data_IF_132358388872
#
_entry.id   IF_132358388872
#
_cell.length_a   1.000
_cell.length_b   1.000
_cell.length_c   1.000
_cell.angle_alpha   90.00
_cell.angle_beta   90.00
_cell.angle_gamma   90.00
#
_symmetry.space_group_name_H-M   'P 1'
#
loop_
_entity.id
_entity.type
_entity.pdbx_description
1 polymer ?
#
# COMPACT_ATOMS: atom_id res chain seq x y z
N UNK A 1 -28.24 5.37 -13.92
CA UNK A 1 -27.69 5.44 -12.55
C UNK A 1 -26.28 6.16 -13.06
N UNK A 2 -25.79 7.46 -13.62
CA UNK A 2 -24.43 7.26 -13.56
C UNK A 2 -23.08 7.02 -12.47
N UNK A 3 -22.57 5.77 -12.65
CA UNK A 3 -21.65 5.59 -12.17
C UNK A 3 -20.38 6.64 -12.12
N UNK A 4 -19.63 6.74 -11.12
CA UNK A 4 -18.31 7.83 -10.68
C UNK A 4 -17.36 7.33 -11.75
N UNK A 5 -16.59 7.50 -12.57
CA UNK A 5 -15.88 7.25 -13.60
C UNK A 5 -16.24 6.80 -15.12
N UNK A 6 -17.43 6.89 -14.95
CA UNK A 6 -18.34 6.88 -16.32
C UNK A 6 -17.92 7.49 -17.55
N UNK A 7 -18.02 6.75 -18.84
CA UNK A 7 -17.48 7.86 -20.10
C UNK A 7 -17.58 8.97 -19.99
N UNK A 8 -19.28 8.66 -20.42
CA UNK A 8 -20.30 9.55 -20.31
C UNK A 8 -19.93 11.04 -19.40
N UNK A 9 -19.52 10.94 -18.05
CA UNK A 9 -18.90 12.06 -17.68
C UNK A 9 -17.72 12.70 -17.44
N UNK A 10 -16.93 11.93 -18.89
CA UNK A 10 -15.43 12.61 -18.82
C UNK A 10 -15.18 13.13 -20.12
N UNK A 11 -16.04 12.13 -21.42
CA UNK A 11 -16.46 12.81 -22.55
C UNK A 11 -17.79 13.47 -22.88
N UNK A 12 -17.32 14.48 -23.06
CA UNK A 12 -18.69 15.17 -23.85
C UNK A 12 -19.07 15.02 -25.34
N UNK A 13 -20.12 14.98 -25.29
CA UNK A 13 -20.96 14.27 -26.42
C UNK A 13 -20.70 15.48 -27.70
N UNK A 14 -20.69 15.62 -28.93
CA UNK A 14 -20.90 16.10 -29.69
C UNK A 14 -19.25 17.09 -29.61
N UNK A 15 -18.59 16.98 -29.32
CA UNK A 15 -17.11 17.59 -29.57
C UNK A 15 -16.09 17.23 -30.03
N UNK A 16 -15.56 17.85 -31.10
CA UNK A 16 -14.10 16.92 -31.94
C UNK A 16 -12.96 17.74 -30.99
N UNK A 17 -13.02 16.47 -30.73
CA UNK A 17 -11.45 16.44 -29.45
C UNK A 17 -9.91 16.68 -30.16
N UNK A 18 -9.27 17.68 -29.68
CA UNK A 18 -7.65 17.63 -30.73
C UNK A 18 -7.07 16.66 -29.97
N UNK A 19 -5.96 15.81 -30.86
CA UNK A 19 -5.69 14.87 -30.26
C UNK A 19 -7.10 13.65 -29.37
N UNK A 20 -7.97 13.38 -30.28
CA UNK A 20 -8.39 12.16 -29.67
C UNK A 20 -8.17 11.16 -28.59
N UNK A 21 -7.05 10.79 -28.83
CA UNK A 21 -6.57 9.48 -28.56
C UNK A 21 -5.91 9.78 -26.98
N UNK A 22 -4.73 10.89 -27.02
CA UNK A 22 -4.39 11.71 -26.03
C UNK A 22 -5.55 12.37 -24.85
N UNK A 23 -6.52 12.68 -25.76
CA UNK A 23 -7.68 12.84 -24.67
C UNK A 23 -8.27 12.06 -24.08
N UNK A 24 -8.86 10.91 -24.82
CA UNK A 24 -9.87 10.12 -24.66
C UNK A 24 -8.75 8.88 -23.71
N UNK A 25 -7.81 9.10 -23.66
CA UNK A 25 -6.60 8.10 -22.23
C UNK A 25 -6.44 9.07 -21.15
N UNK A 26 -6.33 10.74 -21.17
CA UNK A 26 -6.28 11.95 -20.05
C UNK A 26 -7.46 11.33 -18.88
N UNK A 27 -9.17 11.25 -20.55
CA UNK A 27 -10.02 11.19 -19.67
C UNK A 27 -10.72 9.48 -18.71
N UNK A 28 -9.84 8.88 -19.45
CA UNK A 28 -9.77 7.48 -18.34
C UNK A 28 -9.06 7.39 -17.01
N UNK A 29 -8.18 7.92 -17.30
CA UNK A 29 -7.29 8.07 -16.11
C UNK A 29 -7.97 9.22 -15.01
N UNK A 30 -8.82 10.34 -15.44
CA UNK A 30 -9.49 10.94 -14.87
C UNK A 30 -10.70 10.19 -14.07
N UNK A 31 -11.31 9.43 -15.01
CA UNK A 31 -12.14 8.39 -14.36
C UNK A 31 -12.15 7.09 -13.19
N UNK A 32 -11.19 6.65 -13.51
CA UNK A 32 -10.67 5.25 -12.60
C UNK A 32 -9.70 6.49 -11.69
N UNK A 33 -9.54 8.06 -11.95
CA UNK A 33 -9.12 8.00 -10.56
C UNK A 33 -10.16 8.44 -9.47
N UNK A 34 -11.58 8.81 -9.97
CA UNK A 34 -12.55 9.16 -9.58
C UNK A 34 -13.59 8.67 -8.79
N UNK A 35 -13.48 7.06 -9.73
CA UNK A 35 -13.95 5.53 -9.13
C UNK A 35 -13.14 5.59 -8.30
N UNK A 36 -11.70 5.32 -7.82
CA UNK A 36 -10.76 5.16 -6.45
C UNK A 36 -11.07 6.27 -5.71
N UNK A 37 -11.18 6.96 -5.92
CA UNK A 37 -11.56 8.28 -4.58
C UNK A 37 -12.69 7.49 -4.19
N UNK A 38 -13.89 7.13 -4.97
CA UNK A 38 -15.26 6.86 -4.68
C UNK A 38 -15.21 5.24 -3.63
N UNK A 39 -14.31 5.04 -3.60
CA UNK A 39 -13.78 3.40 -3.22
C UNK A 39 -12.86 3.86 -1.85
N UNK A 40 -12.77 5.47 -1.50
CA UNK A 40 -12.18 5.36 -0.31
C UNK A 40 -10.61 5.30 -0.02
N UNK A 41 -10.04 5.27 -1.55
CA UNK A 41 -8.61 4.94 -1.45
C UNK A 41 -7.40 6.04 -0.95
N UNK A 42 -6.31 5.82 -0.61
CA UNK A 42 -5.40 7.09 0.01
C UNK A 42 -5.12 7.81 -1.61
N UNK A 43 -5.23 9.19 -1.36
CA UNK A 43 -4.68 10.16 -2.85
C UNK A 43 -3.57 9.50 -3.24
N UNK A 44 -2.30 9.10 -2.05
CA UNK A 44 -1.18 8.45 -2.36
C UNK A 44 -0.77 7.38 -3.04
N UNK A 45 -1.64 6.29 -2.71
CA UNK A 45 -2.11 4.92 -3.72
C UNK A 45 -2.95 5.59 -5.02
N UNK A 46 -3.52 6.57 -5.25
CA UNK A 46 -4.30 6.74 -6.56
C UNK A 46 -2.98 7.25 -7.18
N UNK A 47 -2.15 8.30 -7.38
CA UNK A 47 -1.22 8.74 -7.16
C UNK A 47 -0.21 7.52 -8.47
N UNK A 48 0.02 7.14 -7.43
CA UNK A 48 0.87 5.89 -7.65
C UNK A 48 0.68 5.10 -8.52
N UNK A 49 -0.62 4.52 -8.83
CA UNK A 49 -1.08 3.80 -9.73
C UNK A 49 -1.44 4.37 -10.98
N UNK A 50 -1.44 6.01 -10.85
CA UNK A 50 -1.77 6.75 -12.43
C UNK A 50 -0.15 6.34 -12.75
N UNK A 51 0.76 7.12 -11.98
CA UNK A 51 1.87 6.89 -12.59
C UNK A 51 2.68 5.46 -13.04
N UNK A 52 2.20 4.69 -12.88
CA UNK A 52 2.19 3.36 -13.40
C UNK A 52 1.84 2.92 -14.57
N UNK A 53 0.58 3.54 -14.78
CA UNK A 53 -0.68 3.60 -15.99
C UNK A 53 0.31 4.04 -16.68
N UNK A 54 0.65 5.50 -16.41
CA UNK A 54 1.45 6.31 -17.48
C UNK A 54 2.65 5.47 -18.26
N UNK A 55 3.50 5.35 -17.18
CA UNK A 55 4.35 4.41 -17.58
C UNK A 55 4.21 3.29 -18.80
N UNK A 56 3.34 2.54 -17.98
CA UNK A 56 3.34 1.40 -19.08
C UNK A 56 2.96 1.74 -20.65
N UNK A 57 2.30 2.81 -20.41
CA UNK A 57 1.52 3.63 -21.68
C UNK A 57 2.53 3.70 -22.25
N UNK A 58 3.64 4.76 -21.95
CA UNK A 58 5.02 4.86 -22.83
C UNK A 58 5.60 4.10 -23.17
N UNK A 59 6.00 3.42 -22.23
CA UNK A 59 6.54 1.38 -22.64
C UNK A 59 5.91 1.32 -24.12
N UNK A 60 4.70 0.70 -23.81
CA UNK A 60 3.88 0.33 -24.76
C UNK A 60 3.86 0.94 -26.05
N UNK A 61 4.41 2.50 -26.52
CA UNK A 61 4.15 3.47 -27.81
C UNK A 61 2.61 3.51 -27.67
N UNK A 62 1.45 3.37 -27.18
CA UNK A 62 0.35 3.27 -27.65
C UNK A 62 -0.62 3.12 -26.60
N UNK A 63 -2.08 3.34 -26.72
CA UNK A 63 -3.15 3.57 -26.01
C UNK A 63 -4.24 2.24 -25.33
N UNK A 64 -4.97 1.94 -24.16
CA UNK A 64 -5.42 1.23 -23.80
C UNK A 64 -6.14 0.09 -24.97
N UNK A 65 -6.31 0.53 -26.15
CA UNK A 65 -6.94 0.28 -26.95
C UNK A 65 -6.12 -1.07 -28.07
N UNK A 66 -4.49 -0.49 -27.88
CA UNK A 66 -3.87 -1.31 -28.47
C UNK A 66 -2.74 -2.59 -27.54
N UNK A 67 -3.09 -2.25 -26.56
CA UNK A 67 -2.27 -2.93 -25.22
C UNK A 67 -2.51 -4.38 -26.01
N UNK A 68 -0.97 -4.94 -25.80
CA UNK A 68 -1.32 -6.49 -25.96
C UNK A 68 -0.60 -7.25 -25.09
N UNK A 69 -0.81 -8.40 -24.32
CA UNK A 69 -0.36 -9.15 -23.23
C UNK A 69 1.25 -9.10 -23.12
N UNK A 70 1.65 -9.06 -24.79
CA UNK A 70 3.23 -9.38 -25.05
C UNK A 70 3.99 -8.17 -24.24
N UNK A 71 3.05 -6.69 -24.46
CA UNK A 71 3.93 -5.83 -24.21
C UNK A 71 3.99 -5.75 -22.80
N UNK A 72 3.04 -5.99 -21.82
CA UNK A 72 3.51 -6.40 -20.50
C UNK A 72 4.92 -7.02 -20.18
N UNK A 73 4.55 -8.53 -20.77
CA UNK A 73 6.18 -9.31 -20.49
C UNK A 73 7.30 -8.57 -20.91
N UNK A 74 6.99 -7.47 -22.28
CA UNK A 74 8.51 -6.86 -22.44
C UNK A 74 9.12 -5.85 -21.16
N UNK A 75 7.93 -5.03 -21.05
CA UNK A 75 7.90 -4.21 -19.86
C UNK A 75 8.28 -4.60 -18.47
N UNK A 76 7.89 -6.08 -18.30
CA UNK A 76 8.02 -6.54 -17.11
C UNK A 76 9.53 -6.66 -16.98
N UNK A 77 9.96 -7.80 -18.23
CA UNK A 77 11.47 -7.70 -18.51
C UNK A 77 12.64 -6.36 -18.31
N UNK A 78 12.17 -5.30 -18.69
CA UNK A 78 12.42 -4.62 -18.86
C UNK A 78 13.16 -3.97 -17.26
N UNK A 79 11.85 -3.31 -17.05
CA UNK A 79 11.54 -3.32 -15.23
C UNK A 79 12.75 -4.28 -14.51
N UNK A 80 12.51 -5.41 -14.50
CA UNK A 80 13.55 -6.66 -13.86
C UNK A 80 14.73 -6.70 -14.46
N UNK A 81 15.18 -6.34 -15.93
CA UNK A 81 16.74 -6.67 -16.14
C UNK A 81 17.58 -5.59 -16.65
N UNK A 82 16.49 -4.06 -16.54
CA UNK A 82 17.37 -3.11 -17.02
C UNK A 82 17.41 -2.22 -15.68
N UNK A 83 15.97 -1.72 -15.19
CA UNK A 83 15.62 -0.99 -13.95
C UNK A 83 16.06 -1.51 -12.92
N UNK A 84 16.17 -3.23 -12.42
CA UNK A 84 16.47 -4.08 -11.07
C UNK A 84 15.47 -3.94 -10.30
N UNK A 85 14.12 -3.27 -10.73
CA UNK A 85 13.52 -3.36 -9.89
C UNK A 85 13.02 -4.93 -9.23
N UNK A 86 13.15 -4.65 -7.77
CA UNK A 86 12.40 -5.95 -6.82
C UNK A 86 11.25 -6.72 -7.05
N UNK A 87 11.13 -7.47 -7.45
CA UNK A 87 9.97 -8.67 -7.21
C UNK A 87 8.71 -7.75 -7.13
N UNK A 88 8.60 -7.41 -5.59
CA UNK A 88 7.34 -6.96 -5.19
C UNK A 88 6.67 -5.88 -5.53
N UNK A 89 7.93 -4.74 -6.11
CA UNK A 89 7.59 -3.73 -6.70
C UNK A 89 6.97 -4.28 -8.35
N UNK A 90 7.38 -5.40 -8.92
CA UNK A 90 7.09 -5.58 -10.20
C UNK A 90 5.60 -5.87 -10.17
N UNK A 91 5.27 -6.50 -9.32
CA UNK A 91 4.00 -7.37 -8.93
C UNK A 91 3.11 -6.18 -8.96
N UNK A 92 3.38 -4.95 -7.79
CA UNK A 92 2.78 -3.50 -7.97
C UNK A 92 2.31 -2.91 -8.72
N UNK A 93 3.11 -2.90 -9.75
CA UNK A 93 3.26 -2.60 -11.36
C UNK A 93 1.99 -2.94 -12.30
N UNK A 94 2.13 -4.66 -12.01
CA UNK A 94 1.55 -5.32 -12.68
C UNK A 94 -0.15 -5.27 -12.26
N UNK A 95 -0.07 -5.28 -11.11
CA UNK A 95 -1.86 -5.36 -10.32
C UNK A 95 -2.24 -3.46 -10.65
N UNK A 96 -0.99 -2.77 -10.99
CA UNK A 96 -2.26 -1.12 -11.08
C UNK A 96 -2.76 -1.10 -12.63
N UNK A 97 -1.70 -2.41 -13.26
CA UNK A 97 -2.08 -2.07 -15.01
C UNK A 97 -3.63 -2.87 -14.91
N UNK A 98 -3.44 -4.63 -14.57
CA UNK A 98 -4.56 -5.18 -14.71
C UNK A 98 -6.20 -4.27 -14.17
N UNK A 99 -5.95 -3.67 -12.73
CA UNK A 99 -7.08 -2.65 -12.29
C UNK A 99 -7.49 -1.99 -12.95
N UNK A 100 -7.03 -1.35 -14.04
CA UNK A 100 -6.92 0.07 -14.54
C UNK A 100 -7.80 -0.90 -15.69
N UNK A 101 -7.27 -2.18 -16.54
CA UNK A 101 -7.76 -2.94 -17.44
C UNK A 101 -9.00 -3.22 -17.47
N UNK A 102 -9.45 -3.74 -16.13
CA UNK A 102 -10.96 -4.58 -15.49
C UNK A 102 -11.70 -3.43 -15.33
N UNK A 103 -11.12 -1.76 -15.20
CA UNK A 103 -11.87 -0.88 -15.12
C UNK A 103 -12.25 -0.51 -16.28
N UNK A 104 -11.50 -0.10 -17.75
CA UNK A 104 -12.10 0.24 -18.53
C UNK A 104 -12.27 -1.24 -19.41
N UNK A 105 -12.95 -2.38 -18.60
CA UNK A 105 -13.33 -3.54 -19.86
C UNK A 105 -14.67 -3.26 -18.81
N UNK A 106 -14.99 -2.71 -17.83
CA UNK A 106 -16.22 -3.32 -16.81
C UNK A 106 -17.46 -2.29 -17.60
N UNK A 107 -18.61 -2.83 -18.30
CA UNK A 107 -19.71 -2.36 -18.99
C UNK A 107 -20.35 -1.39 -17.71
N UNK A 108 -19.80 -1.32 -16.97
CA UNK A 108 -21.27 -0.27 -16.39
C UNK A 108 -20.34 1.25 -15.95
N UNK A 109 -18.27 1.46 -16.81
CA UNK A 109 -18.05 2.56 -17.20
C UNK A 109 -17.93 2.81 -18.42
N UNK A 110 -18.68 1.92 -19.48
CA UNK A 110 -18.82 1.80 -21.13
C UNK A 110 -17.58 2.43 -21.72
N UNK A 111 -16.24 2.67 -21.09
CA UNK A 111 -15.10 2.70 -21.79
C UNK A 111 -14.81 2.44 -23.50
N UNK A 112 -15.14 0.80 -23.12
CA UNK A 112 -14.90 0.07 -24.60
C UNK A 112 -15.61 0.46 -25.37
N UNK A 113 -16.97 0.37 -25.45
CA UNK A 113 -17.75 1.10 -26.02
C UNK A 113 -17.42 2.68 -26.97
N UNK A 114 -17.02 3.28 -26.06
CA UNK A 114 -16.53 4.93 -26.48
C UNK A 114 -15.13 4.59 -27.42
N UNK A 115 -14.36 3.53 -26.47
CA UNK A 115 -13.05 3.28 -27.46
C UNK A 115 -13.48 2.70 -28.96
N UNK A 116 -14.03 1.91 -28.85
CA UNK A 116 -14.87 0.71 -30.48
C UNK A 116 -15.54 1.65 -31.22
N UNK A 117 -16.11 2.85 -31.07
CA UNK A 117 -16.98 3.74 -31.72
C UNK A 117 -16.24 4.83 -32.25
N UNK A 118 -14.71 4.95 -31.52
CA UNK A 118 -13.94 6.46 -31.69
C UNK A 118 -12.93 5.60 -32.62
N UNK A 119 -12.22 4.67 -32.47
CA UNK A 119 -10.64 4.27 -32.64
C UNK A 119 -10.93 2.80 -33.27
N UNK A 120 -12.18 2.40 -33.61
CA UNK A 120 -12.86 0.79 -34.34
C UNK A 120 -11.80 0.03 -33.44
N UNK A 121 -10.95 -0.36 -31.83
CA UNK A 121 -10.73 -1.24 -31.18
C UNK A 121 -11.20 -0.61 -29.66
N UNK A 122 -10.85 -1.76 -28.92
CA UNK A 122 -11.64 -1.63 -27.43
C UNK A 122 -10.27 -1.85 -26.73
N UNK A 123 -10.32 -1.44 -25.15
CA UNK A 123 -9.25 -2.06 -24.53
C UNK A 123 -9.75 -3.40 -24.07
N UNK A 124 -8.88 -4.34 -23.77
CA UNK A 124 -9.13 -5.53 -23.13
C UNK A 124 -8.12 -5.96 -21.80
N UNK A 125 -8.61 -7.18 -21.38
CA UNK A 125 -7.43 -7.42 -20.07
C UNK A 125 -6.08 -7.96 -20.64
N UNK A 126 -4.55 -7.45 -20.29
CA UNK A 126 -3.86 -7.71 -20.68
C UNK A 126 -2.82 -8.59 -19.53
N UNK A 127 -3.07 -8.27 -18.29
CA UNK A 127 -2.53 -9.18 -17.02
C UNK A 127 -3.54 -10.11 -16.99
N UNK A 128 -2.22 -11.54 -17.50
CA UNK A 128 -3.33 -12.58 -17.14
C UNK A 128 -2.14 -13.20 -16.45
N UNK A 129 -2.87 -14.28 -15.38
CA UNK A 129 -1.85 -15.23 -14.69
C UNK A 129 -0.54 -15.81 -15.23
N UNK A 130 -0.46 -16.00 -16.68
CA UNK A 130 0.22 -16.38 -17.16
C UNK A 130 1.64 -15.22 -17.69
N UNK A 131 1.23 -14.36 -18.05
CA UNK A 131 2.24 -13.09 -17.87
C UNK A 131 2.43 -12.71 -16.86
N UNK A 132 2.10 -12.58 -15.54
CA UNK A 132 2.16 -11.80 -14.34
C UNK A 132 2.40 -12.63 -13.11
N UNK A 133 3.77 -12.18 -12.09
CA UNK A 133 3.93 -12.98 -11.41
C UNK A 133 3.19 -13.69 -10.57
N UNK A 134 2.93 -15.14 -10.51
CA UNK A 134 1.86 -15.67 -9.88
C UNK A 134 2.09 -15.55 -8.16
N UNK A 135 0.27 -15.23 -7.56
CA UNK A 135 0.42 -14.84 -6.28
C UNK A 135 0.62 -15.62 -5.09
N UNK A 136 1.17 -16.87 -5.42
CA UNK A 136 1.80 -17.42 -4.33
C UNK A 136 3.40 -18.24 -4.55
N UNK A 137 4.17 -17.04 -4.07
CA UNK A 137 5.66 -17.73 -3.79
C UNK A 137 5.36 -17.11 -2.19
N UNK A 138 5.50 -18.59 -1.15
CA UNK A 138 6.07 -18.58 0.23
C UNK A 138 6.92 -17.65 0.44
N UNK A 139 6.31 -17.00 1.44
CA UNK A 139 7.31 -15.83 2.19
C UNK A 139 8.02 -15.76 1.17
N UNK A 140 7.92 -13.74 1.08
CA UNK A 140 8.98 -12.91 0.36
C UNK A 140 9.69 -12.70 1.56
N UNK A 141 10.49 -13.58 2.28
CA UNK A 141 10.77 -12.77 3.68
C UNK A 141 12.33 -12.25 2.96
N UNK A 142 12.91 -11.42 2.64
CA UNK A 142 14.06 -11.22 2.79
C UNK A 142 14.85 -11.55 3.69
N UNK A 143 15.99 -12.11 3.49
CA UNK A 143 17.17 -12.81 4.89
C UNK A 143 17.14 -11.25 5.54
N UNK A 144 17.52 -10.41 4.97
CA UNK A 144 18.28 -8.82 6.09
C UNK A 144 16.64 -8.58 6.75
N UNK A 145 15.95 -8.79 6.42
CA UNK A 145 14.25 -9.09 7.12
C UNK A 145 13.75 -9.60 8.17
N UNK A 146 14.97 -10.33 8.58
CA UNK A 146 14.33 -11.64 9.52
C UNK A 146 13.68 -10.66 10.85
N UNK A 147 13.25 -11.55 11.36
CA UNK A 147 12.46 -11.31 12.73
C UNK A 147 13.72 -11.81 13.55
N UNK A 148 14.07 -10.65 14.77
CA UNK A 148 14.69 -10.94 16.17
C UNK A 148 14.30 -12.37 16.51
N UNK A 149 15.18 -13.22 17.27
CA UNK A 149 14.85 -14.25 18.00
C UNK A 149 14.39 -13.55 19.37
N UNK A 150 13.58 -13.93 20.36
CA UNK A 150 13.82 -13.98 21.99
C UNK A 150 15.16 -13.18 22.86
N UNK A 151 16.14 -14.20 22.40
CA UNK A 151 16.98 -13.49 22.80
C UNK A 151 17.45 -11.93 22.75
N UNK A 152 17.40 -11.95 21.20
CA UNK A 152 18.10 -10.66 20.81
C UNK A 152 17.31 -9.61 21.11
N UNK A 153 15.84 -10.08 20.99
CA UNK A 153 14.94 -8.84 21.49
C UNK A 153 15.06 -8.26 23.25
N UNK A 154 15.49 -10.06 24.13
CA UNK A 154 15.64 -9.42 25.65
C UNK A 154 16.27 -8.30 25.63
N UNK A 155 17.83 -8.72 24.60
CA UNK A 155 19.04 -7.53 24.93
C UNK A 155 18.64 -6.54 24.35
N UNK A 156 17.86 -6.12 23.13
CA UNK A 156 17.86 -4.71 22.54
C UNK A 156 17.11 -4.28 23.82
N UNK A 157 15.86 -4.92 24.24
CA UNK A 157 15.37 -4.10 25.42
C UNK A 157 16.28 -3.67 26.69
N UNK A 158 16.74 -4.67 27.19
CA UNK A 158 17.88 -4.27 28.65
C UNK A 158 19.07 -3.20 28.09
N UNK A 159 19.03 -3.31 26.70
CA UNK A 159 20.23 -1.86 26.41
C UNK A 159 19.83 -0.90 25.91
N UNK A 160 18.20 -0.64 25.70
CA UNK A 160 17.58 0.10 25.92
C UNK A 160 17.61 0.92 27.51
N UNK A 161 17.07 0.11 28.02
CA UNK A 161 16.97 0.69 29.82
C UNK A 161 18.02 0.98 30.36
N UNK A 162 19.38 0.03 30.11
CA UNK A 162 20.36 0.46 30.39
C UNK A 162 21.03 1.97 29.86
N UNK A 163 21.05 2.20 28.47
CA UNK A 163 20.90 3.85 28.18
C UNK A 163 20.01 4.81 28.52
N UNK A 164 19.18 4.50 29.71
CA UNK A 164 17.89 5.65 29.84
C UNK A 164 19.21 5.88 31.37
N UNK A 165 19.52 4.35 31.76
CA UNK A 165 19.92 4.59 32.99
C UNK A 165 21.17 5.61 33.40
N UNK A 166 22.27 5.08 32.11
CA UNK A 166 23.25 5.76 31.82
C UNK A 166 23.69 7.35 32.16
N UNK A 167 22.44 7.57 30.84
CA UNK A 167 22.29 9.17 30.76
C UNK A 167 21.75 9.72 31.86
N UNK A 168 20.62 9.09 32.56
CA UNK A 168 20.51 9.56 33.70
C UNK A 168 21.43 9.60 34.79
N UNK A 169 22.11 8.54 34.86
CA UNK A 169 22.87 8.61 36.11
C UNK A 169 24.12 10.05 35.89
N UNK A 170 24.37 10.39 34.33
CA UNK A 170 25.27 11.43 33.97
C UNK A 170 24.48 12.97 34.25
N UNK A 171 23.56 12.73 35.13
CA UNK A 171 22.64 14.09 35.16
C UNK A 171 22.51 14.96 34.00
N UNK A 172 22.38 14.62 32.95
CA UNK A 172 21.91 15.27 31.73
C UNK A 172 20.79 14.98 31.42
N UNK A 173 20.07 16.24 31.20
CA UNK A 173 18.28 16.29 30.79
C UNK A 173 18.08 15.21 29.02
N UNK A 174 18.89 14.66 28.53
CA UNK A 174 19.12 13.64 27.50
C UNK A 174 18.04 12.40 27.91
N UNK A 175 17.96 12.21 29.24
CA UNK A 175 17.44 11.27 29.49
C UNK A 175 15.92 10.77 29.65
N UNK A 176 15.32 11.74 28.91
CA UNK A 176 13.73 12.02 29.20
C UNK A 176 13.57 11.40 27.29
N UNK A 177 14.44 11.26 26.12
CA UNK A 177 14.32 11.12 24.68
C UNK A 177 14.44 9.70 25.08
N UNK A 178 15.77 8.90 25.90
CA UNK A 178 16.44 7.79 25.47
C UNK A 178 15.04 6.83 26.40
N UNK A 179 14.46 7.52 27.71
CA UNK A 179 12.93 7.04 27.96
C UNK A 179 12.09 6.52 27.17
N UNK A 180 12.09 8.06 26.42
CA UNK A 180 10.58 7.71 25.46
C UNK A 180 11.01 6.66 24.91
N UNK A 181 12.31 6.36 23.86
CA UNK A 181 12.32 5.63 23.05
C UNK A 181 12.71 3.91 23.36
N UNK A 182 13.03 3.61 24.70
CA UNK A 182 12.80 2.33 25.00
C UNK A 182 11.48 2.09 25.43
N UNK A 183 10.48 3.18 25.88
CA UNK A 183 9.28 2.83 26.15
C UNK A 183 8.43 2.20 24.78
N UNK A 184 8.97 3.02 23.42
CA UNK A 184 7.94 2.99 22.59
C UNK A 184 8.44 1.54 21.69
N UNK A 185 9.58 1.40 21.84
CA UNK A 185 10.21 0.13 21.60
C UNK A 185 8.96 -1.09 21.95
N UNK A 186 9.28 -1.00 23.67
CA UNK A 186 8.74 -2.01 24.36
C UNK A 186 6.58 -2.06 24.32
N UNK A 187 6.45 -1.18 23.64
CA UNK A 187 4.81 -0.74 23.28
C UNK A 187 4.94 -1.28 21.73
N UNK A 188 5.74 -0.99 21.36
CA UNK A 188 5.32 -1.66 19.83
C UNK A 188 5.48 -2.85 19.84
N UNK A 189 6.73 -3.48 20.43
CA UNK A 189 6.75 -5.15 20.27
C UNK A 189 5.78 -5.62 20.93
N UNK A 190 4.93 -5.39 22.46
CA UNK A 190 4.31 -6.02 23.24
C UNK A 190 2.91 -5.68 22.49
N UNK A 191 2.51 -4.76 21.82
CA UNK A 191 0.73 -4.81 21.00
C UNK A 191 1.08 -5.51 19.74
N UNK A 192 2.56 -5.56 18.82
CA UNK A 192 2.18 -5.45 17.58
C UNK A 192 1.67 -4.31 16.72
N UNK A 193 2.49 -2.76 17.05
CA UNK A 193 1.70 -2.18 16.79
C UNK A 193 2.59 -1.89 15.32
N UNK A 194 1.63 -0.81 14.22
CA UNK A 194 2.81 -0.68 12.82
C UNK A 194 3.11 0.92 13.61
N UNK A 195 4.55 1.05 12.69
CA UNK A 195 5.02 2.31 12.89
C UNK A 195 3.85 3.71 13.17
N UNK A 196 3.16 3.86 12.12
CA UNK A 196 2.08 4.81 11.95
C UNK A 196 1.34 4.34 13.28
N UNK A 197 0.59 3.47 13.90
CA UNK A 197 -0.33 3.24 14.93
C UNK A 197 0.65 3.27 16.18
N UNK A 198 1.68 3.04 16.38
CA UNK A 198 2.60 3.24 17.26
C UNK A 198 2.55 4.98 17.39
N UNK A 199 2.77 5.79 16.74
CA UNK A 199 3.11 7.38 16.42
C UNK A 199 1.32 7.72 16.98
N UNK A 200 0.29 7.42 16.33
CA UNK A 200 -0.58 7.89 16.69
C UNK A 200 -1.19 7.85 18.18
N UNK A 201 -0.94 7.14 18.94
CA UNK A 201 -1.25 6.22 20.44
C UNK A 201 -1.54 7.96 21.24
N UNK A 202 -2.48 7.32 21.87
CA UNK A 202 -2.80 8.73 22.74
C UNK A 202 -3.11 8.10 24.03
N UNK A 203 -3.06 8.69 25.43
CA UNK A 203 -3.21 8.42 26.60
C UNK A 203 -4.30 7.26 26.71
N UNK A 204 -5.27 8.52 26.12
CA UNK A 204 -6.52 7.50 25.89
C UNK A 204 -7.35 6.07 25.96
N UNK A 205 -6.09 5.39 24.58
CA UNK A 205 -5.79 4.25 23.82
C UNK A 205 -5.78 3.02 24.89
N UNK A 206 -4.68 3.42 26.47
CA UNK A 206 -4.32 2.61 27.28
C UNK A 206 -5.63 2.76 28.06
N UNK A 207 -6.25 1.11 28.62
CA UNK A 207 -6.83 0.78 29.28
C UNK A 207 -6.75 0.20 30.28
N UNK A 208 -6.66 -0.14 31.15
CA UNK A 208 -6.88 -0.74 32.41
C UNK A 208 -7.69 -2.81 31.71
N UNK A 209 -6.71 -4.01 31.77
CA UNK A 209 -7.23 -5.17 31.59
C UNK A 209 -7.52 -6.02 32.54
N UNK A 210 -9.07 -5.73 31.97
CA UNK A 210 -10.11 -6.46 33.10
C UNK A 210 -9.68 -7.64 33.52
N UNK A 211 -8.98 -8.45 32.83
CA UNK A 211 -8.51 -9.93 32.83
C UNK A 211 -7.27 -10.16 33.80
N UNK A 212 -6.43 -9.14 34.01
CA UNK A 212 -5.13 -9.37 34.70
C UNK A 212 -5.54 -9.31 35.99
N UNK A 213 -4.63 -10.44 36.88
CA UNK A 213 -4.97 -11.01 38.12
C UNK A 213 -4.58 -9.78 39.35
N UNK A 214 -5.35 -9.23 40.26
CA UNK A 214 -4.84 -8.05 40.77
C UNK A 214 -3.44 -8.06 41.49
N UNK A 215 -2.06 -8.93 41.08
CA UNK A 215 -1.26 -9.42 42.26
C UNK A 215 0.24 -8.24 41.31
N UNK A 216 0.00 -7.63 39.74
CA UNK A 216 1.16 -6.91 39.25
C UNK A 216 0.73 -6.00 39.02
N UNK A 217 2.09 -4.53 39.90
CA UNK A 217 1.89 -4.09 40.18
C UNK A 217 1.80 -2.91 38.80
N UNK A 218 1.01 -1.93 38.33
CA UNK A 218 0.69 -0.64 37.10
C UNK A 218 1.04 -1.25 35.94
N UNK A 219 1.89 -1.57 35.41
CA UNK A 219 2.49 -1.81 34.12
C UNK A 219 1.61 -2.94 33.15
N UNK A 220 1.33 -4.23 33.78
CA UNK A 220 1.19 -5.00 33.13
C UNK A 220 -0.25 -5.63 32.52
N UNK A 221 -1.08 -4.44 33.04
CA UNK A 221 -2.79 -4.61 32.80
C UNK A 221 -3.10 -3.29 32.03
N UNK A 222 -2.22 -3.45 30.68
CA UNK A 222 -2.57 -2.28 29.93
C UNK A 222 -3.35 -2.54 28.59
N UNK A 223 -4.33 -2.45 27.97
CA UNK A 223 -4.52 -3.16 26.56
C UNK A 223 -4.52 -2.00 25.96
N UNK A 224 -3.65 -1.77 24.14
CA UNK A 224 -4.11 0.01 24.00
C UNK A 224 -5.35 -0.48 22.37
N UNK A 225 -6.21 0.08 22.56
CA UNK A 225 -6.88 -0.26 21.62
C UNK A 225 -6.51 1.18 20.17
N UNK A 226 -5.91 0.16 19.51
CA UNK A 226 -5.10 1.34 18.11
C UNK A 226 -6.57 0.62 17.42
N UNK A 227 -6.83 1.69 16.57
CA UNK A 227 -7.62 1.67 14.90
C UNK A 227 -7.38 0.66 14.22
N UNK A 228 -8.17 -0.90 14.07
CA UNK A 228 -7.95 -1.81 13.43
C UNK A 228 -7.73 -1.88 12.10
N UNK A 229 -6.27 -1.77 11.98
CA UNK A 229 -5.65 -2.57 10.72
C UNK A 229 -5.33 -4.00 10.51
N UNK A 230 -6.11 -4.23 10.05
CA UNK A 230 -5.61 -6.12 9.92
C UNK A 230 -5.04 -6.82 10.32
N UNK A 231 -4.74 -7.64 11.07
CA UNK A 231 -3.58 -8.50 11.68
C UNK A 231 -4.25 -9.09 12.99
N UNK A 232 -3.17 -10.58 13.40
CA UNK A 232 -3.74 -11.11 14.21
C UNK A 232 -3.33 -10.75 15.56
N UNK A 233 -4.10 -10.94 16.50
CA UNK A 233 -3.86 -10.31 18.16
C UNK A 233 -3.02 -11.08 18.72
N UNK A 234 -2.36 -10.77 19.35
CA UNK A 234 -1.18 -11.27 19.84
C UNK A 234 -1.10 -10.33 21.52
N UNK A 235 -2.07 -10.72 22.66
CA UNK A 235 -2.27 -10.56 23.66
C UNK A 235 -0.63 -10.44 24.03
N UNK A 236 -0.29 -9.36 24.29
CA UNK A 236 1.23 -9.26 24.58
C UNK A 236 1.41 -8.60 26.15
N UNK A 237 1.73 -8.74 27.27
CA UNK A 237 1.91 -7.83 28.48
C UNK A 237 2.97 -6.83 27.94
N UNK A 238 2.73 -5.77 28.57
CA UNK A 238 4.35 -5.07 28.33
C UNK A 238 4.78 -5.55 29.73
N UNK A 239 5.85 -5.60 30.23
CA UNK A 239 6.61 -5.51 31.59
C UNK A 239 7.14 -4.31 31.27
#
# INVERSE_FOLDING_TARGET
MTVKGAASLHLVSGVALLRPEESVFTAMLGGWRDQQVARNLSMLTIAARLRVVRAFADHAGGYPWQWLPQMVDEWSMDLRSVRGLRRSTLRGYQEAVRLFCDYLTDPAYDWATECQQRFGSHPVQVCHEWNTAVHVQEGEGDPAKRAFTVVELQALFDYADEQVTRIRGAGRKGWLPAFRDATLLKVAYGYGLRRTETRMLDVADFGTNPYAQSSASSASATYATARRGRGRHRSGAAC
#
